data_IF_405024299643
#
_entry.id   IF_405024299643
#
_cell.length_a   1.000
_cell.length_b   1.000
_cell.length_c   1.000
_cell.angle_alpha   90.00
_cell.angle_beta   90.00
_cell.angle_gamma   90.00
#
_symmetry.space_group_name_H-M   'P 1'
#
loop_
_entity.id
_entity.type
_entity.pdbx_description
1 polymer ?
#
# COMPACT_ATOMS: atom_id res chain seq x y z
N UNK A 1 -7.32 -4.92 19.47
CA UNK A 1 -7.49 -4.83 18.65
C UNK A 1 -6.63 -4.49 17.29
N UNK A 2 -6.44 -5.81 16.83
CA UNK A 2 -5.72 -5.55 16.16
C UNK A 2 -6.47 -4.74 14.71
N UNK A 3 -7.48 -4.89 14.37
CA UNK A 3 -8.24 -4.39 13.58
C UNK A 3 -8.45 -2.93 13.20
N UNK A 4 -8.78 -2.68 14.66
CA UNK A 4 -9.13 -0.73 14.78
C UNK A 4 -7.56 -0.13 14.51
N UNK A 5 -6.18 -1.02 15.20
CA UNK A 5 -4.79 -0.23 15.07
C UNK A 5 -4.79 -0.64 13.42
N UNK A 6 -5.03 -1.30 12.66
CA UNK A 6 -4.67 -1.72 11.07
C UNK A 6 -5.52 -0.47 10.99
N UNK A 7 -6.99 0.05 10.90
CA UNK A 7 -7.36 1.09 10.09
C UNK A 7 -7.21 2.23 10.65
N UNK A 8 -6.98 2.99 11.59
CA UNK A 8 -6.23 3.62 12.14
C UNK A 8 -4.87 3.80 11.42
N UNK A 9 -3.94 3.52 11.04
CA UNK A 9 -2.54 3.25 10.28
C UNK A 9 -2.82 3.70 8.63
N UNK A 10 -3.66 2.46 8.29
CA UNK A 10 -4.57 2.82 7.23
C UNK A 10 -4.94 4.53 6.82
N UNK A 11 -5.97 4.93 7.57
CA UNK A 11 -6.45 6.43 7.88
C UNK A 11 -5.16 7.15 8.11
N UNK A 12 -3.88 7.28 8.91
CA UNK A 12 -3.27 8.10 8.69
C UNK A 12 -2.11 8.29 7.46
N UNK A 13 -2.12 7.03 6.41
CA UNK A 13 -1.30 6.62 5.27
C UNK A 13 -2.23 7.29 4.42
N UNK A 14 -3.44 7.18 4.33
CA UNK A 14 -4.14 7.66 3.09
C UNK A 14 -4.03 9.40 3.41
N UNK A 15 -4.24 9.85 4.71
CA UNK A 15 -4.32 11.13 4.71
C UNK A 15 -2.83 11.63 4.52
N UNK A 16 -1.60 11.17 4.84
CA UNK A 16 0.03 11.45 4.55
C UNK A 16 -0.05 11.35 2.87
N UNK A 17 -0.33 10.15 2.39
CA UNK A 17 -0.16 10.15 0.66
C UNK A 17 -0.99 11.61 0.02
N UNK A 18 -2.43 11.80 0.65
CA UNK A 18 -3.19 13.15 0.04
C UNK A 18 -2.23 14.13 0.23
N UNK A 19 -1.59 14.41 1.18
CA UNK A 19 -0.93 15.79 1.68
C UNK A 19 0.30 15.76 0.60
N UNK A 20 0.70 14.54 0.34
CA UNK A 20 1.65 14.88 -0.73
C UNK A 20 1.39 14.37 -2.18
N UNK A 21 0.18 14.85 -1.81
CA UNK A 21 -0.44 14.85 -3.96
C UNK A 21 -0.69 13.34 -4.42
N UNK A 22 -0.91 12.54 -4.14
CA UNK A 22 -1.63 11.34 -4.40
C UNK A 22 -3.07 11.40 -4.22
N UNK A 23 -3.51 10.54 -4.76
CA UNK A 23 -4.97 10.27 -5.63
C UNK A 23 -5.65 9.30 -5.04
N UNK A 24 -6.19 9.15 -3.86
CA UNK A 24 -6.20 7.61 -3.40
C UNK A 24 -7.83 7.14 -4.37
N UNK A 25 -7.61 5.59 -4.67
CA UNK A 25 -8.31 5.45 -6.02
C UNK A 25 -9.40 4.26 -5.05
N UNK A 26 -8.36 3.36 -4.29
CA UNK A 26 -9.06 2.34 -3.35
C UNK A 26 -8.49 1.86 -2.26
N UNK A 27 -9.17 1.71 -1.44
CA UNK A 27 -8.89 0.93 0.17
C UNK A 27 -9.30 -0.40 0.17
N UNK A 28 -8.45 -1.24 0.81
CA UNK A 28 -8.79 -2.44 1.17
C UNK A 28 -9.50 -3.12 -0.07
N UNK A 29 -8.70 -2.84 -1.52
CA UNK A 29 -9.45 -3.95 -2.15
C UNK A 29 -8.75 -5.41 -2.60
N UNK A 30 -9.52 -6.28 -2.97
CA UNK A 30 -9.65 -7.50 -2.33
C UNK A 30 -9.75 -7.79 -3.44
N UNK A 31 -8.96 -9.43 -3.85
CA UNK A 31 -9.38 -10.24 -4.50
C UNK A 31 -8.71 -11.91 -4.41
N UNK A 32 -9.50 -13.12 -5.05
CA UNK A 32 -9.29 -14.10 -4.51
C UNK A 32 -7.90 -14.90 -3.99
N UNK A 33 -6.87 -13.64 -4.20
CA UNK A 33 -5.36 -13.94 -4.17
C UNK A 33 -5.29 -13.36 -2.94
N UNK A 34 -5.50 -12.22 -2.22
CA UNK A 34 -4.90 -11.46 -1.32
C UNK A 34 -5.90 -9.76 -1.55
N UNK A 35 -5.32 -9.10 -0.64
CA UNK A 35 -5.55 -7.42 -0.77
C UNK A 35 -4.88 -6.61 -0.80
N UNK A 36 -5.05 -5.15 -1.21
CA UNK A 36 -3.90 -4.41 -1.20
C UNK A 36 -4.59 -3.17 -0.67
N UNK A 37 -3.49 -3.02 0.63
CA UNK A 37 -3.74 -1.81 1.41
C UNK A 37 -4.82 -0.23 1.21
N UNK A 38 -4.24 0.49 0.46
CA UNK A 38 -4.08 1.62 -0.66
C UNK A 38 -4.00 1.37 -2.11
N UNK A 39 -4.33 1.76 -2.94
CA UNK A 39 -4.01 2.01 -4.50
C UNK A 39 -4.32 3.36 -4.65
N UNK A 40 -3.22 4.16 -4.96
CA UNK A 40 -3.30 5.68 -5.16
C UNK A 40 -2.56 5.68 -6.77
N UNK A 41 -2.64 7.43 -6.57
CA UNK A 41 -1.75 7.53 -8.34
C UNK A 41 -1.19 8.92 -7.77
N UNK A 42 -0.31 9.18 -8.68
CA UNK A 42 0.59 10.22 -8.80
C UNK A 42 1.48 10.56 -9.93
N UNK A 43 1.27 11.37 -10.35
CA UNK A 43 2.16 11.71 -11.86
C UNK A 43 2.07 10.01 -12.64
N UNK A 44 1.03 10.07 -13.02
CA UNK A 44 0.61 9.27 -13.86
C UNK A 44 0.99 7.65 -13.83
N UNK A 45 1.40 7.62 -12.20
CA UNK A 45 1.95 5.88 -11.79
C UNK A 45 0.85 5.89 -10.46
N UNK A 46 0.42 4.10 -10.94
CA UNK A 46 -0.07 3.69 -9.87
C UNK A 46 0.99 3.26 -8.63
N UNK A 47 0.34 3.51 -7.64
CA UNK A 47 0.85 3.09 -6.46
C UNK A 47 0.29 2.30 -5.12
N UNK A 48 0.75 0.93 -5.28
CA UNK A 48 -0.18 -0.16 -4.44
C UNK A 48 0.92 -0.07 -3.53
N UNK A 49 0.16 -0.11 -2.22
CA UNK A 49 0.67 0.39 -0.73
C UNK A 49 0.25 -0.60 0.38
N UNK A 50 1.50 -0.89 0.95
CA UNK A 50 0.91 -2.26 1.82
C UNK A 50 1.14 -1.15 3.01
N UNK A 51 0.13 -1.32 4.00
CA UNK A 51 0.97 -0.35 4.79
C UNK A 51 1.00 -1.00 6.41
N UNK A 52 1.90 -0.86 6.93
CA UNK A 52 2.60 -1.61 8.33
C UNK A 52 2.78 -0.72 9.57
N UNK A 53 2.25 -1.09 10.52
CA UNK A 53 1.73 -0.55 11.99
C UNK A 53 3.37 -0.95 12.63
N UNK A 54 3.96 0.01 13.37
CA UNK A 54 4.79 -0.74 14.52
C UNK A 54 4.71 0.50 15.57
N UNK A 55 4.98 -0.45 16.78
CA UNK A 55 5.01 0.47 18.20
C UNK A 55 6.35 1.57 18.18
N UNK A 56 7.18 0.37 17.69
CA UNK A 56 8.90 1.19 17.84
C UNK A 56 9.21 0.93 16.70
N UNK A 57 9.84 2.01 16.09
CA UNK A 57 11.10 2.00 15.11
C UNK A 57 11.58 0.67 14.64
N UNK A 58 10.94 0.08 13.49
CA UNK A 58 11.59 -1.05 12.62
C UNK A 58 12.45 -0.70 11.26
N UNK A 59 13.45 -0.59 11.42
CA UNK A 59 13.98 -0.56 9.59
C UNK A 59 13.76 -1.59 9.23
N UNK A 60 13.95 -2.99 9.49
CA UNK A 60 13.27 -3.90 8.48
C UNK A 60 11.83 -3.98 8.32
N UNK A 61 11.60 -3.47 7.26
CA UNK A 61 10.09 -3.45 6.69
C UNK A 61 10.23 -4.46 5.40
N UNK A 62 9.90 -5.92 5.94
CA UNK A 62 10.20 -7.21 4.75
C UNK A 62 9.07 -7.63 4.15
N UNK A 63 8.48 -7.93 2.99
CA UNK A 63 7.63 -8.74 2.51
C UNK A 63 7.92 -9.51 1.92
N UNK A 64 7.31 -11.39 3.02
CA UNK A 64 8.05 -12.43 2.36
C UNK A 64 7.82 -12.61 0.89
N UNK A 65 8.45 -13.46 0.04
CA UNK A 65 8.13 -13.95 -1.48
C UNK A 65 7.09 -14.15 -1.27
N UNK A 66 6.04 -15.26 -0.61
CA UNK A 66 4.86 -15.10 -0.24
C UNK A 66 3.61 -14.39 -0.82
N UNK A 67 3.98 -13.12 0.41
CA UNK A 67 3.18 -12.10 0.46
C UNK A 67 2.95 -11.50 -0.97
N UNK A 68 4.51 -11.08 -1.42
CA UNK A 68 4.43 -10.07 -2.40
C UNK A 68 4.31 -10.84 -4.09
N UNK A 69 4.28 -12.78 -4.00
CA UNK A 69 3.50 -13.14 -4.79
C UNK A 69 1.93 -12.68 -5.04
N UNK A 70 1.32 -12.71 -4.07
CA UNK A 70 0.18 -12.64 -3.42
C UNK A 70 -0.45 -11.15 -3.68
N UNK A 71 0.36 -9.97 -3.46
CA UNK A 71 0.20 -8.80 -4.11
C UNK A 71 0.57 -8.64 -5.45
N UNK A 72 1.11 -9.44 -6.02
CA UNK A 72 1.00 -9.72 -7.91
C UNK A 72 0.38 -9.61 -8.21
N UNK A 73 -0.23 -10.91 -7.49
CA UNK A 73 -2.06 -11.31 -8.50
C UNK A 73 -2.45 -10.44 -8.62
N UNK A 74 -2.97 -9.53 -7.47
CA UNK A 74 -4.18 -9.23 -7.06
C UNK A 74 -3.57 -7.67 -7.97
N UNK A 75 -2.37 -7.06 -7.80
CA UNK A 75 -2.56 -6.34 -9.02
C UNK A 75 -2.73 -6.69 -10.56
N UNK A 76 -2.58 -7.97 -10.75
CA UNK A 76 -2.88 -8.21 -12.08
C UNK A 76 -4.55 -8.32 -12.06
N UNK A 77 -5.07 -8.54 -11.10
CA UNK A 77 -6.46 -8.82 -10.86
C UNK A 77 -7.10 -7.56 -11.52
N UNK A 78 -6.90 -6.43 -10.36
CA UNK A 78 -7.11 -5.05 -10.48
C UNK A 78 -6.86 -4.15 -11.89
N UNK A 79 -5.51 -5.05 -12.43
CA UNK A 79 -5.23 -3.92 -14.09
C UNK A 79 -6.24 -4.53 -14.74
N UNK A 80 -6.54 -5.90 -14.81
CA UNK A 80 -7.36 -6.38 -15.95
C UNK A 80 -9.04 -5.93 -15.92
N UNK A 81 -9.47 -5.65 -14.78
CA UNK A 81 -10.49 -5.13 -14.08
C UNK A 81 -10.71 -3.77 -14.11
N UNK A 82 -9.80 -2.84 -13.79
CA UNK A 82 -9.48 -1.67 -14.35
C UNK A 82 -8.76 -0.76 -15.62
N UNK A 83 -9.35 -0.18 -16.49
CA UNK A 83 -8.69 -0.08 -17.80
C UNK A 83 -8.07 1.18 -17.42
N UNK A 84 -6.25 0.67 -16.80
CA UNK A 84 -5.06 2.00 -16.39
C UNK A 84 -3.90 1.43 -17.63
N UNK A 85 -3.60 2.84 -18.25
CA UNK A 85 -2.72 2.48 -18.83
C UNK A 85 -1.27 3.49 -18.24
N UNK A 86 -0.82 2.93 -17.15
CA UNK A 86 -0.03 3.86 -16.95
C UNK A 86 1.21 3.11 -16.02
N UNK A 87 1.96 3.12 -15.71
CA UNK A 87 2.88 2.46 -15.04
C UNK A 87 3.02 1.89 -13.51
N UNK A 88 3.02 1.12 -13.05
CA UNK A 88 3.15 0.96 -11.24
C UNK A 88 4.00 0.58 -10.61
N UNK A 89 4.25 1.17 -9.10
CA UNK A 89 4.95 0.61 -8.71
C UNK A 89 4.68 -0.04 -7.26
N UNK A 90 5.09 -0.64 -6.03
CA UNK A 90 4.33 -1.48 -4.94
C UNK A 90 5.44 -0.85 -3.63
N UNK A 91 5.06 0.50 -3.04
CA UNK A 91 5.46 0.96 -2.04
C UNK A 91 4.62 0.44 -0.72
N UNK A 92 5.62 0.43 0.62
CA UNK A 92 5.15 -0.39 1.53
C UNK A 92 5.12 1.22 2.52
N UNK A 93 4.51 1.27 3.55
CA UNK A 93 4.57 2.47 4.41
C UNK A 93 4.41 1.88 5.39
N UNK A 94 5.19 2.63 6.78
CA UNK A 94 5.60 2.18 7.47
C UNK A 94 5.03 3.50 8.65
N UNK A 95 3.96 2.76 9.51
CA UNK A 95 2.84 4.15 10.63
C UNK A 95 3.85 3.51 11.75
N UNK A 96 4.38 5.08 12.60
CA UNK A 96 4.16 4.62 13.74
C UNK A 96 4.02 5.48 14.68
N UNK A 97 3.87 5.48 15.90
CA UNK A 97 3.19 6.53 16.73
C UNK A 97 3.26 7.86 16.92
N UNK A 98 5.08 8.20 15.84
CA UNK A 98 5.08 9.34 15.81
C UNK A 98 5.77 9.92 14.18
N UNK A 99 5.22 8.62 13.77
CA UNK A 99 6.11 9.06 12.53
C UNK A 99 5.29 8.36 11.05
N UNK A 100 5.67 8.63 9.68
CA UNK A 100 5.11 7.90 8.52
C UNK A 100 6.07 7.71 7.88
N UNK A 101 6.58 6.54 7.26
CA UNK A 101 7.60 6.75 6.35
C UNK A 101 7.14 6.01 5.21
N UNK A 102 7.68 6.46 3.80
CA UNK A 102 7.18 5.41 3.10
C UNK A 102 8.76 4.84 2.28
N UNK A 103 8.86 3.88 1.50
CA UNK A 103 9.57 2.79 1.47
C UNK A 103 9.42 2.52 0.12
N UNK A 104 9.68 3.17 -1.15
CA UNK A 104 9.20 3.18 -2.18
C UNK A 104 9.44 2.05 -2.87
N UNK A 105 8.91 1.44 -4.40
CA UNK A 105 8.98 0.70 -4.77
C UNK A 105 9.93 -0.51 -4.32
N UNK A 106 9.54 -0.93 -3.46
CA UNK A 106 10.33 -2.35 -2.65
C UNK A 106 10.01 -3.96 -3.88
N UNK A 107 9.23 -3.88 -4.75
CA UNK A 107 9.28 -4.74 -5.83
C UNK A 107 10.23 -5.38 -6.48
N UNK A 108 10.88 -6.12 -6.28
CA UNK A 108 11.74 -6.96 -7.47
C UNK A 108 11.53 -7.81 -8.83
#
# INVERSE_FOLDING_TARGET
MSLKIGNEAEDKASSYLQKEGYAILERNFHSKFGEIDIIAKKENILHFCEVKFSQNYDPITRITSSKMNKIIKTINYYLLTHAHSCDYQIDAILVTPENIEIIKNISY
#
